data_IF_156642501317
#
_entry.id   IF_156642501317
#
_cell.length_a   1.000
_cell.length_b   1.000
_cell.length_c   1.000
_cell.angle_alpha   90.00
_cell.angle_beta   90.00
_cell.angle_gamma   90.00
#
_symmetry.space_group_name_H-M   'P 1'
#
loop_
_entity.id
_entity.type
_entity.pdbx_description
1 polymer ?
#
# COMPACT_ATOMS: atom_id res chain seq x y z
N UNK A 1 25.02 -12.39 -14.79
CA UNK A 1 24.06 -12.09 -15.95
C UNK A 1 24.37 -11.05 -16.90
N UNK A 2 24.53 -11.76 -18.22
CA UNK A 2 24.41 -11.22 -19.43
C UNK A 2 23.71 -10.65 -19.61
N UNK A 3 23.47 -9.62 -21.23
CA UNK A 3 22.86 -8.69 -21.54
C UNK A 3 21.44 -9.43 -21.93
N UNK A 4 21.79 -10.80 -22.41
CA UNK A 4 20.53 -11.04 -22.95
C UNK A 4 19.67 -11.75 -21.72
N UNK A 5 20.17 -12.79 -20.88
CA UNK A 5 19.05 -13.17 -19.40
C UNK A 5 19.12 -11.82 -18.61
N UNK A 6 19.38 -10.79 -18.88
CA UNK A 6 18.55 -9.83 -18.40
C UNK A 6 17.88 -9.43 -18.44
N UNK A 7 17.57 -8.95 -20.20
CA UNK A 7 16.56 -9.13 -21.00
C UNK A 7 15.02 -9.98 -20.33
N UNK A 8 15.50 -11.02 -20.95
CA UNK A 8 14.35 -12.25 -20.20
C UNK A 8 13.98 -12.33 -18.68
N UNK A 9 14.67 -11.68 -18.05
CA UNK A 9 14.24 -11.76 -16.85
C UNK A 9 13.12 -10.37 -16.65
N UNK A 10 13.82 -9.80 -16.63
CA UNK A 10 12.85 -8.14 -17.01
C UNK A 10 11.49 -8.82 -17.44
N UNK A 11 11.46 -9.57 -19.06
CA UNK A 11 10.43 -9.66 -19.54
C UNK A 11 9.45 -10.38 -18.87
N UNK A 12 10.13 -11.22 -18.14
CA UNK A 12 9.38 -12.32 -16.83
C UNK A 12 8.51 -11.44 -15.96
N UNK A 13 9.46 -10.76 -15.07
CA UNK A 13 8.62 -9.93 -14.26
C UNK A 13 7.80 -8.97 -14.54
N UNK A 14 8.05 -8.37 -16.04
CA UNK A 14 6.54 -7.57 -16.50
C UNK A 14 5.08 -8.42 -17.03
N UNK A 15 5.71 -9.87 -17.25
CA UNK A 15 4.55 -10.45 -17.65
C UNK A 15 4.01 -10.90 -16.09
N UNK A 16 4.41 -11.41 -14.97
CA UNK A 16 4.19 -11.74 -13.80
C UNK A 16 3.24 -10.39 -13.03
N UNK A 17 3.57 -9.34 -13.37
CA UNK A 17 3.10 -7.93 -12.86
C UNK A 17 2.12 -7.93 -13.63
N UNK A 18 1.87 -7.85 -15.02
CA UNK A 18 0.39 -8.06 -15.45
C UNK A 18 -0.46 -9.24 -15.12
N UNK A 19 -0.16 -10.05 -14.58
CA UNK A 19 -1.05 -11.08 -14.04
C UNK A 19 -1.26 -10.95 -12.75
N UNK A 20 -0.78 -9.88 -12.23
CA UNK A 20 -1.01 -9.48 -10.28
C UNK A 20 -0.20 -10.53 -9.89
N UNK A 21 0.55 -11.35 -10.41
CA UNK A 21 1.64 -12.33 -9.28
C UNK A 21 2.81 -11.60 -8.84
N UNK A 22 2.75 -10.55 -7.98
CA UNK A 22 3.62 -9.78 -7.09
C UNK A 22 4.62 -10.54 -6.44
N UNK A 23 4.30 -11.59 -5.96
CA UNK A 23 5.41 -12.28 -5.01
C UNK A 23 6.46 -12.78 -5.80
N UNK A 24 5.91 -13.59 -6.99
CA UNK A 24 7.05 -14.17 -7.87
C UNK A 24 7.75 -13.03 -9.12
N UNK A 25 7.13 -12.08 -9.23
CA UNK A 25 7.97 -10.73 -9.88
C UNK A 25 8.70 -10.07 -8.70
N UNK A 26 8.62 -9.97 -7.57
CA UNK A 26 9.29 -9.43 -6.65
C UNK A 26 10.96 -10.15 -6.61
N UNK A 27 10.78 -11.66 -6.42
CA UNK A 27 11.57 -11.90 -6.37
C UNK A 27 12.59 -12.00 -7.27
N UNK A 28 12.11 -12.27 -8.10
CA UNK A 28 13.31 -11.97 -9.27
C UNK A 28 13.90 -10.67 -9.68
N UNK A 29 12.60 -9.54 -9.15
CA UNK A 29 13.63 -8.25 -9.49
C UNK A 29 14.82 -8.01 -8.21
N UNK A 30 14.70 -8.78 -7.51
CA UNK A 30 15.51 -8.82 -6.29
C UNK A 30 17.10 -9.17 -6.72
N UNK A 31 16.64 -10.02 -7.35
CA UNK A 31 18.36 -10.90 -8.11
C UNK A 31 18.90 -10.12 -9.19
N UNK A 32 17.80 -9.26 -9.72
CA UNK A 32 18.91 -8.18 -10.16
C UNK A 32 19.53 -7.55 -9.87
N UNK A 33 20.44 -7.00 -10.81
CA UNK A 33 21.42 -5.36 -10.67
C UNK A 33 21.20 -4.40 -11.45
N UNK A 34 19.94 -3.67 -10.77
CA UNK A 34 19.24 -2.67 -11.65
C UNK A 34 20.19 -1.74 -11.75
N UNK A 35 21.62 -1.32 -10.88
CA UNK A 35 22.92 -0.54 -11.36
C UNK A 35 23.42 -0.51 -12.50
N UNK A 36 23.06 -1.89 -13.87
CA UNK A 36 23.19 -2.05 -15.21
C UNK A 36 21.88 -1.43 -15.93
N UNK A 37 20.50 -1.66 -15.59
CA UNK A 37 19.50 -1.36 -16.24
C UNK A 37 19.70 0.23 -16.61
N UNK A 38 19.22 0.61 -17.58
CA UNK A 38 18.74 2.11 -17.96
C UNK A 38 17.19 2.66 -18.13
N UNK A 39 16.86 1.85 -18.55
CA UNK A 39 15.41 1.92 -19.19
C UNK A 39 14.47 2.21 -17.68
N UNK A 40 13.73 3.45 -17.71
CA UNK A 40 12.89 3.77 -16.66
C UNK A 40 11.74 2.41 -16.87
N UNK A 41 11.14 2.28 -17.88
CA UNK A 41 9.63 1.65 -17.33
C UNK A 41 10.30 0.15 -17.00
N UNK A 42 11.59 -0.63 -17.11
CA UNK A 42 11.54 -1.74 -16.18
C UNK A 42 11.99 -1.63 -14.97
N UNK A 43 12.56 -0.26 -14.54
CA UNK A 43 12.85 0.26 -12.83
C UNK A 43 11.22 0.87 -12.35
N UNK A 44 10.37 1.31 -13.15
CA UNK A 44 9.13 1.66 -12.63
C UNK A 44 8.47 0.26 -12.54
N UNK A 45 8.56 -0.41 -13.18
CA UNK A 45 7.57 -1.79 -13.26
C UNK A 45 8.30 -2.91 -11.61
N UNK A 46 9.63 -2.71 -11.71
CA UNK A 46 10.32 -3.18 -10.42
C UNK A 46 9.66 -2.53 -9.20
N UNK A 47 9.72 -1.32 -9.12
CA UNK A 47 9.52 0.15 -7.99
C UNK A 47 8.22 -1.01 -7.68
N UNK A 48 6.87 -0.77 -8.49
CA UNK A 48 5.84 -1.26 -8.03
C UNK A 48 5.39 -2.40 -7.56
N UNK A 49 6.11 -3.42 -8.26
CA UNK A 49 6.19 -4.91 -7.42
C UNK A 49 6.59 -5.06 -6.31
N UNK A 50 7.71 -4.16 -6.23
CA UNK A 50 8.38 -4.18 -4.60
C UNK A 50 7.28 -3.74 -3.69
N UNK A 51 6.67 -2.72 -4.10
CA UNK A 51 5.82 -1.90 -3.95
C UNK A 51 4.61 -2.89 -2.97
N UNK A 52 3.77 -3.13 -4.24
CA UNK A 52 2.72 -4.61 -3.81
C UNK A 52 3.14 -5.68 -3.42
N UNK A 53 4.03 -5.87 -3.11
CA UNK A 53 4.08 -6.95 -1.86
C UNK A 53 4.88 -6.36 -0.61
N UNK A 54 4.80 -5.03 -0.45
CA UNK A 54 4.68 -4.49 1.25
C UNK A 54 6.62 -4.48 1.34
N UNK A 55 7.38 -4.48 0.22
CA UNK A 55 8.98 -4.66 0.54
C UNK A 55 9.27 -2.81 0.05
N UNK A 56 8.94 -2.01 0.96
CA UNK A 56 8.92 -0.10 0.93
C UNK A 56 10.48 0.08 0.93
N UNK A 57 11.63 -1.04 1.76
CA UNK A 57 12.83 -0.51 2.22
C UNK A 57 13.11 -0.70 0.40
N UNK A 58 13.28 -1.88 -0.43
CA UNK A 58 13.54 -2.42 -1.43
C UNK A 58 13.15 -1.03 -2.48
N UNK A 59 11.97 -0.81 -2.82
CA UNK A 59 10.86 0.01 -3.76
C UNK A 59 11.76 1.40 -3.59
N UNK A 60 12.09 1.75 -2.10
CA UNK A 60 13.10 2.76 -1.87
C UNK A 60 14.19 2.77 -2.48
N UNK A 61 14.87 1.60 -2.23
CA UNK A 61 16.39 1.86 -2.68
C UNK A 61 16.46 1.58 -4.26
N UNK A 62 15.50 1.61 -5.13
CA UNK A 62 15.36 1.45 -6.53
C UNK A 62 14.78 3.04 -7.36
N UNK A 63 13.49 3.34 -5.97
CA UNK A 63 13.23 4.67 -6.63
C UNK A 63 14.26 5.56 -6.47
N UNK A 64 15.63 5.49 -5.06
CA UNK A 64 16.20 6.39 -5.04
C UNK A 64 17.73 6.03 -6.61
N UNK A 65 17.76 5.10 -6.92
CA UNK A 65 18.57 4.63 -8.29
C UNK A 65 18.12 5.49 -9.23
N UNK A 66 16.85 5.33 -9.66
CA UNK A 66 16.40 6.22 -10.72
C UNK A 66 15.97 7.71 -10.40
N UNK A 67 15.95 7.86 -9.32
CA UNK A 67 16.00 9.34 -8.85
C UNK A 67 17.41 9.85 -9.37
N UNK A 68 18.45 9.60 -8.80
CA UNK A 68 20.00 9.45 -9.24
C UNK A 68 20.31 9.70 -10.74
N UNK A 69 19.27 9.08 -11.30
CA UNK A 69 19.75 8.73 -12.81
C UNK A 69 18.69 10.05 -13.36
N UNK A 70 18.26 11.22 -12.52
CA UNK A 70 17.14 11.81 -13.34
C UNK A 70 15.91 11.59 -14.15
N UNK A 71 15.91 10.07 -13.81
CA UNK A 71 14.58 9.06 -14.72
C UNK A 71 13.26 9.36 -13.63
N UNK A 72 12.08 9.35 -13.88
CA UNK A 72 10.94 9.07 -13.43
C UNK A 72 9.98 11.19 -13.08
N UNK A 73 10.92 11.63 -13.46
CA UNK A 73 10.45 13.27 -13.15
C UNK A 73 9.84 13.41 -11.21
N UNK A 74 8.87 14.46 -11.91
CA UNK A 74 8.51 15.01 -10.46
C UNK A 74 7.08 13.92 -9.84
N UNK A 75 6.59 12.92 -10.88
CA UNK A 75 6.37 11.59 -10.41
C UNK A 75 6.74 10.40 -9.14
N UNK A 76 7.92 10.34 -9.96
CA UNK A 76 8.63 9.61 -8.88
C UNK A 76 8.79 10.68 -7.78
N UNK A 77 9.38 12.07 -7.57
CA UNK A 77 9.74 12.40 -6.54
C UNK A 77 8.42 12.26 -5.33
N UNK A 78 7.29 12.67 -6.09
CA UNK A 78 6.44 12.19 -4.96
C UNK A 78 6.55 11.05 -4.85
N UNK A 79 6.61 9.62 -5.53
CA UNK A 79 6.54 8.18 -4.84
C UNK A 79 7.62 7.90 -4.15
N UNK A 80 9.09 8.16 -4.67
CA UNK A 80 9.85 8.35 -3.60
C UNK A 80 9.42 9.10 -2.09
N UNK A 81 8.50 9.87 -1.77
CA UNK A 81 8.52 10.73 -0.62
C UNK A 81 7.85 9.62 0.02
N UNK A 82 6.51 9.17 -0.78
CA UNK A 82 6.01 8.39 0.17
C UNK A 82 6.62 6.79 0.85
N UNK A 83 7.43 6.55 -0.06
CA UNK A 83 8.11 5.35 0.17
C UNK A 83 9.33 5.94 1.59
N UNK A 84 9.65 7.03 1.71
CA UNK A 84 10.53 7.73 2.87
C UNK A 84 9.51 7.51 4.30
N UNK A 85 8.21 8.05 3.69
CA UNK A 85 6.96 8.22 5.06
C UNK A 85 6.69 6.53 5.28
N UNK A 86 6.56 5.81 4.65
CA UNK A 86 6.47 4.23 4.46
C UNK A 86 7.85 4.03 5.66
N UNK A 87 9.20 3.89 5.02
CA UNK A 87 10.17 3.63 6.53
C UNK A 87 10.24 4.25 7.34
N UNK A 88 9.40 5.24 7.46
CA UNK A 88 9.82 6.25 8.74
C UNK A 88 10.81 7.38 8.72
N UNK A 89 11.76 7.27 7.45
CA UNK A 89 12.64 8.79 7.37
C UNK A 89 11.90 9.63 7.25
N UNK A 90 11.53 10.96 8.18
CA UNK A 90 10.93 11.68 7.77
C UNK A 90 12.00 12.93 7.27
N UNK A 91 13.26 12.64 7.46
CA UNK A 91 14.09 14.05 6.95
C UNK A 91 14.49 13.97 5.70
N UNK A 92 14.37 13.03 5.34
CA UNK A 92 14.37 12.84 3.53
C UNK A 92 13.04 12.92 2.84
N UNK A 93 12.17 12.58 3.58
CA UNK A 93 10.86 12.78 3.37
C UNK A 93 10.50 13.93 3.41
N UNK A 94 10.58 15.05 4.14
CA UNK A 94 10.44 16.54 4.36
C UNK A 94 11.31 17.26 2.77
N UNK A 95 12.69 16.61 2.90
CA UNK A 95 13.10 17.34 1.90
C UNK A 95 12.79 17.19 0.34
N UNK A 96 12.42 16.14 0.20
CA UNK A 96 11.34 15.52 -1.18
C UNK A 96 10.23 16.36 -1.23
N UNK A 97 9.54 16.15 0.09
CA UNK A 97 8.22 17.19 0.06
C UNK A 97 8.01 18.68 -0.62
N UNK A 98 9.21 19.23 0.12
CA UNK A 98 9.55 20.45 -0.48
C UNK A 98 10.34 20.99 -2.16
N UNK A 99 10.82 19.62 -2.59
CA UNK A 99 10.98 19.63 -3.89
C UNK A 99 9.80 19.64 -4.92
N UNK A 100 8.71 18.51 -4.49
CA UNK A 100 7.77 18.23 -5.15
C UNK A 100 7.11 19.21 -4.73
N UNK A 101 6.44 20.31 -4.13
CA UNK A 101 5.66 21.47 -3.44
C UNK A 101 6.23 22.88 -4.74
N UNK A 102 7.48 22.72 -4.47
CA UNK A 102 7.98 23.51 -5.61
C UNK A 102 7.97 23.26 -6.57
N UNK A 103 7.99 21.84 -7.49
CA UNK A 103 7.95 22.23 -8.75
C UNK A 103 6.99 21.63 -9.46
N UNK A 104 5.55 21.35 -8.44
CA UNK A 104 4.11 21.19 -8.70
C UNK A 104 3.04 21.88 -8.08
N UNK A 105 3.77 23.36 -8.24
CA UNK A 105 2.56 24.11 -7.52
C UNK A 105 1.39 24.49 -8.40
N UNK A 106 0.72 23.67 -9.37
CA UNK A 106 -0.87 23.92 -9.18
C UNK A 106 -1.25 22.07 -9.08
N UNK A 107 -0.63 21.43 -8.97
CA UNK A 107 -0.90 19.85 -8.47
C UNK A 107 -1.23 19.99 -7.05
N UNK A 108 -2.55 19.32 -6.88
CA UNK A 108 -3.21 19.74 -6.29
C UNK A 108 -3.47 18.41 -5.19
N UNK A 109 -2.60 17.23 -5.56
CA UNK A 109 -1.87 16.18 -4.64
C UNK A 109 -0.79 16.10 -3.76
N UNK A 110 -0.45 17.67 -4.07
CA UNK A 110 0.91 18.01 -3.15
C UNK A 110 0.07 18.32 -1.60
N UNK A 111 -1.46 18.83 -1.50
CA UNK A 111 -2.11 18.54 0.06
C UNK A 111 -1.83 17.01 0.66
N UNK A 112 -2.54 16.26 -0.38
CA UNK A 112 -2.21 15.07 -0.23
C UNK A 112 -0.96 14.28 0.60
N UNK A 113 -0.09 14.33 -0.24
CA UNK A 113 1.28 13.96 0.12
C UNK A 113 1.64 14.61 1.65
N UNK A 114 1.19 16.25 1.85
CA UNK A 114 1.74 16.79 3.05
C UNK A 114 1.02 16.01 4.15
N UNK A 115 -0.33 15.76 3.91
CA UNK A 115 -1.23 15.52 4.98
C UNK A 115 -0.37 14.29 5.47
N UNK A 116 -0.14 13.36 4.20
CA UNK A 116 0.53 12.09 4.72
C UNK A 116 1.59 11.94 5.55
N UNK A 117 2.27 12.76 5.12
CA UNK A 117 3.90 13.38 5.76
C UNK A 117 3.45 13.56 7.32
N UNK A 118 2.72 14.23 7.45
CA UNK A 118 1.90 15.34 8.54
C UNK A 118 1.83 13.92 9.43
N UNK A 119 1.01 13.44 9.08
CA UNK A 119 -0.09 11.91 9.75
C UNK A 119 0.96 11.27 10.36
N UNK A 120 1.99 10.71 9.44
CA UNK A 120 3.01 9.77 10.15
C UNK A 120 3.97 9.99 10.86
N UNK A 121 4.06 11.80 11.05
CA UNK A 121 4.89 12.47 11.91
C UNK A 121 4.47 12.55 13.31
N UNK A 122 3.05 11.89 13.57
CA UNK A 122 1.81 11.97 14.47
C UNK A 122 1.78 13.72 14.66
N UNK A 123 1.24 14.68 13.69
CA UNK A 123 0.72 15.93 13.80
C UNK A 123 -0.23 15.46 14.68
N UNK A 124 -0.77 17.11 15.00
CA UNK A 124 -2.18 16.75 16.04
C UNK A 124 -3.11 16.64 15.08
N UNK A 125 -4.33 16.53 15.59
CA UNK A 125 -5.12 16.73 14.44
C UNK A 125 -6.07 17.81 14.07
N UNK A 126 -5.86 19.01 15.16
CA UNK A 126 -6.01 20.20 14.33
C UNK A 126 -5.24 20.70 13.28
N UNK A 127 -3.62 20.21 13.23
CA UNK A 127 -3.11 20.60 12.54
C UNK A 127 -3.55 19.77 11.03
N UNK A 128 -3.71 18.74 10.62
CA UNK A 128 -4.12 17.77 10.06
C UNK A 128 -5.75 18.46 9.55
N UNK A 129 -6.49 18.99 10.09
CA UNK A 129 -7.76 19.81 9.57
C UNK A 129 -7.36 20.63 9.13
N UNK A 130 -6.12 21.32 9.18
CA UNK A 130 -5.84 22.90 8.25
C UNK A 130 -5.20 22.52 6.83
N UNK A 131 -4.38 21.44 7.03
CA UNK A 131 -4.04 20.70 5.56
C UNK A 131 -5.36 20.31 4.48
N UNK A 132 -6.36 19.67 5.35
CA UNK A 132 -7.36 19.07 4.59
C UNK A 132 -8.77 20.29 4.07
N UNK A 133 -8.57 21.24 5.14
CA UNK A 133 -9.41 22.66 4.75
C UNK A 133 -9.01 22.91 3.50
N UNK A 134 -7.56 23.51 3.75
CA UNK A 134 -6.68 24.16 2.51
C UNK A 134 -7.09 23.00 0.92
N UNK A 135 -6.73 21.90 1.23
CA UNK A 135 -7.06 20.79 0.36
C UNK A 135 -8.50 20.80 -0.43
N UNK A 136 -9.75 21.02 0.53
CA UNK A 136 -11.07 21.23 0.02
C UNK A 136 -11.51 22.45 -0.65
N UNK A 137 -10.88 23.45 -0.58
CA UNK A 137 -10.89 24.78 -1.24
C UNK A 137 -10.40 24.63 -2.64
N UNK A 138 -9.48 23.50 -3.08
CA UNK A 138 -8.93 23.10 -4.63
C UNK A 138 -9.70 21.99 -4.92
N UNK A 139 -9.98 21.50 -3.90
CA UNK A 139 -10.61 19.49 -4.90
C UNK A 139 -11.76 19.02 -3.89
N UNK A 140 -12.56 18.73 -4.86
CA UNK A 140 -14.21 18.17 -3.74
C UNK A 140 -13.57 16.35 -4.39
N UNK A 141 -12.95 16.18 -3.06
CA UNK A 141 -12.81 14.48 -2.96
C UNK A 141 -13.66 13.47 -1.87
N UNK A 142 -14.54 12.96 -1.94
CA UNK A 142 -15.76 12.18 -1.00
C UNK A 142 -14.38 11.54 0.08
N UNK A 143 -13.44 10.71 -0.38
CA UNK A 143 -12.57 10.49 0.98
C UNK A 143 -12.05 11.19 1.96
N UNK A 144 -11.69 12.35 1.41
CA UNK A 144 -10.80 13.21 1.87
C UNK A 144 -12.01 13.93 2.61
N UNK A 145 -12.56 14.23 2.19
CA UNK A 145 -13.84 15.29 2.84
C UNK A 145 -14.80 14.11 4.07
N UNK A 146 -14.79 13.11 4.22
CA UNK A 146 -14.90 12.41 5.05
C UNK A 146 -14.09 12.00 5.90
N UNK A 147 -12.81 12.14 5.46
CA UNK A 147 -11.62 12.21 6.75
C UNK A 147 -11.59 13.48 7.65
N UNK A 148 -11.74 14.52 6.44
CA UNK A 148 -11.78 16.22 7.24
C UNK A 148 -13.23 15.94 8.49
N UNK A 149 -14.53 15.12 8.02
CA UNK A 149 -15.58 15.51 8.96
C UNK A 149 -14.92 14.42 10.17
N UNK A 150 -14.29 13.16 10.24
CA UNK A 150 -13.76 12.33 11.53
C UNK A 150 -12.88 13.23 11.87
N UNK A 151 -12.02 14.10 11.32
CA UNK A 151 -11.15 14.83 12.46
C UNK A 151 -11.83 16.20 12.90
N UNK A 152 -13.28 16.78 12.36
CA UNK A 152 -13.69 17.62 12.82
C UNK A 152 -14.35 17.07 14.08
N UNK A 153 -14.93 15.73 13.97
CA UNK A 153 -15.35 15.07 15.26
C UNK A 153 -14.19 14.73 16.34
N UNK A 154 -13.12 14.74 16.26
CA UNK A 154 -12.04 14.06 17.27
C UNK A 154 -11.56 15.38 17.93
N UNK A 155 -11.82 16.49 17.05
CA UNK A 155 -11.51 17.71 17.33
C UNK A 155 -12.30 18.89 18.38
N UNK A 156 -13.19 17.80 18.57
CA UNK A 156 -14.60 18.42 19.34
C UNK A 156 -15.63 19.74 18.05
N UNK A 157 -15.04 19.39 16.84
CA UNK A 157 -15.65 20.77 15.88
C UNK A 157 -17.19 20.17 15.64
N UNK A 158 -17.86 20.18 16.06
CA UNK A 158 -19.16 19.32 15.83
C UNK A 158 -19.89 19.90 14.78
N UNK A 159 -20.62 21.08 14.84
CA UNK A 159 -20.92 21.64 13.34
C UNK A 159 -20.32 21.76 12.19
N UNK A 160 -19.12 21.83 12.44
CA UNK A 160 -18.20 21.54 10.91
C UNK A 160 -18.15 20.07 10.65
N UNK A 161 -18.03 18.67 11.33
CA UNK A 161 -18.06 17.88 11.13
C UNK A 161 -19.97 17.56 10.50
N UNK A 162 -20.93 17.63 10.99
CA UNK A 162 -22.01 17.86 10.70
C UNK A 162 -22.44 18.24 9.53
N UNK A 163 -22.16 19.78 9.39
CA UNK A 163 -22.35 20.46 7.79
C UNK A 163 -21.56 19.36 6.79
N UNK A 164 -20.03 18.97 6.95
CA UNK A 164 -19.30 17.98 6.03
C UNK A 164 -19.75 17.12 5.77
N UNK A 165 -20.47 16.34 6.64
CA UNK A 165 -21.60 15.16 6.34
C UNK A 165 -22.52 15.23 5.84
N UNK A 166 -23.65 16.41 6.01
CA UNK A 166 -24.35 17.12 4.82
C UNK A 166 -24.25 16.88 3.59
N UNK A 167 -22.91 17.85 3.26
CA UNK A 167 -22.40 18.51 2.26
C UNK A 167 -22.01 16.98 1.32
N UNK A 168 -21.36 16.04 2.21
CA UNK A 168 -20.89 14.52 1.30
C UNK A 168 -22.24 13.58 1.12
N UNK A 169 -23.29 13.71 1.55
CA UNK A 169 -24.80 13.45 1.06
C UNK A 169 -24.99 13.85 -0.17
N UNK A 170 -24.74 15.27 0.08
CA UNK A 170 -25.33 16.57 -1.16
C UNK A 170 -24.76 16.10 -2.47
N UNK A 171 -22.95 16.08 -2.64
CA UNK A 171 -22.71 16.25 -3.57
C UNK A 171 -22.27 14.60 -4.26
N UNK A 172 -22.49 13.69 -3.30
CA UNK A 172 -22.09 12.16 -3.85
C UNK A 172 -23.13 11.38 -4.11
N UNK A 173 -24.41 11.85 -3.27
CA UNK A 173 -25.90 11.09 -3.31
C UNK A 173 -25.73 9.31 -2.75
N UNK A 174 -25.01 8.67 -3.38
CA UNK A 174 -24.09 7.17 -2.77
C UNK A 174 -22.59 6.93 -2.62
N UNK A 175 -22.27 5.95 -2.21
CA UNK A 175 -21.10 5.81 -1.83
C UNK A 175 -20.89 5.21 -0.77
N UNK A 176 -19.25 4.41 -0.76
CA UNK A 176 -19.19 3.90 0.79
C UNK A 176 -18.69 5.26 1.69
N UNK A 177 -18.27 6.57 1.41
CA UNK A 177 -17.87 7.46 2.12
C UNK A 177 -19.56 8.45 3.03
N UNK A 178 -20.43 8.11 1.75
CA UNK A 178 -21.76 8.88 2.20
C UNK A 178 -22.27 8.23 3.19
N UNK A 179 -22.41 6.65 3.06
CA UNK A 179 -22.57 6.00 4.12
C UNK A 179 -22.28 6.06 5.55
N UNK A 180 -20.64 5.95 5.74
CA UNK A 180 -19.98 6.28 6.84
C UNK A 180 -19.96 8.16 7.03
N UNK A 181 -20.37 8.41 6.38
CA UNK A 181 -20.92 10.07 6.92
C UNK A 181 -22.09 10.04 7.52
N UNK A 182 -23.30 9.24 7.05
CA UNK A 182 -24.65 9.51 7.68
C UNK A 182 -24.43 8.29 9.34
N UNK A 183 -23.35 7.29 9.11
CA UNK A 183 -23.29 6.59 10.10
C UNK A 183 -22.59 7.48 11.09
N UNK A 184 -21.54 8.23 11.12
CA UNK A 184 -21.06 9.59 11.63
C UNK A 184 -22.25 10.61 12.75
N UNK A 185 -22.68 10.74 11.30
CA UNK A 185 -24.30 11.66 12.16
C UNK A 185 -25.34 11.39 13.11
N UNK A 186 -25.80 9.49 12.71
CA UNK A 186 -26.27 8.48 13.34
C UNK A 186 -25.36 8.43 15.15
N UNK A 187 -23.64 8.30 15.07
CA UNK A 187 -23.48 8.12 16.53
C UNK A 187 -23.25 9.75 17.02
N UNK A 188 -23.30 10.70 16.13
CA UNK A 188 -23.53 12.57 16.48
C UNK A 188 -24.73 12.61 17.65
N UNK A 189 -26.28 11.79 17.03
CA UNK A 189 -27.49 11.64 17.74
C UNK A 189 -28.28 12.59 16.81
N UNK A 190 -27.70 13.13 15.66
CA UNK A 190 -28.47 13.87 15.11
C UNK A 190 -29.67 13.13 14.01
N UNK A 191 -30.50 14.27 14.52
CA UNK A 191 -31.55 13.44 13.68
C UNK A 191 -31.45 14.03 11.83
N UNK A 192 -31.48 11.93 11.54
CA UNK A 192 -31.59 11.85 10.28
C UNK A 192 -32.70 12.05 9.26
N UNK A 193 -32.12 12.52 8.01
CA UNK A 193 -33.34 12.91 7.23
C UNK A 193 -34.25 11.37 6.85
N UNK A 194 -35.40 11.43 5.81
CA UNK A 194 -36.10 10.41 5.54
C UNK A 194 -34.76 9.56 4.30
N UNK A 195 -34.41 9.94 3.83
CA UNK A 195 -33.70 9.67 2.60
C UNK A 195 -31.95 8.91 3.44
N UNK A 196 -31.69 10.09 4.61
CA UNK A 196 -30.35 9.14 5.20
C UNK A 196 -30.56 7.95 6.10
N UNK A 197 -31.88 8.28 6.88
CA UNK A 197 -32.51 6.62 7.17
C UNK A 197 -32.61 5.54 6.33
N UNK A 198 -32.95 5.91 5.11
CA UNK A 198 -32.97 4.80 3.87
C UNK A 198 -31.32 3.91 3.51
N UNK A 199 -30.21 5.19 3.49
CA UNK A 199 -28.83 4.55 3.52
C UNK A 199 -28.54 3.79 4.60
N UNK A 200 -29.04 3.83 5.82
CA UNK A 200 -28.45 3.12 6.90
C UNK A 200 -29.12 2.05 6.61
N UNK A 201 -30.82 1.67 6.56
CA UNK A 201 -31.26 0.39 6.33
C UNK A 201 -30.47 -0.60 5.65
N UNK A 202 -30.43 -0.10 4.20
CA UNK A 202 -29.74 -0.86 2.83
C UNK A 202 -28.41 -1.28 3.62
N UNK A 203 -27.40 -0.10 4.12
CA UNK A 203 -25.86 -0.61 4.36
C UNK A 203 -26.61 -1.92 5.71
N UNK A 204 -27.12 -1.73 6.17
CA UNK A 204 -27.67 -3.05 7.41
C UNK A 204 -28.30 -3.93 7.01
N UNK A 205 -28.93 -4.31 6.07
CA UNK A 205 -29.33 -4.85 4.85
C UNK A 205 -27.95 -6.16 4.38
N UNK A 206 -27.20 -4.81 3.81
CA UNK A 206 -25.91 -5.75 3.14
C UNK A 206 -25.01 -6.03 4.27
N UNK A 207 -25.04 -5.78 5.27
CA UNK A 207 -24.58 -6.25 6.15
C UNK A 207 -24.78 -7.68 6.79
N UNK A 208 -26.08 -7.92 6.74
CA UNK A 208 -26.72 -9.27 7.13
C UNK A 208 -26.52 -9.93 6.17
N UNK A 209 -27.16 -9.68 4.95
CA UNK A 209 -26.19 -10.64 3.48
C UNK A 209 -24.92 -11.32 3.96
N UNK A 210 -24.19 -10.14 4.12
CA UNK A 210 -22.40 -10.37 3.86
C UNK A 210 -22.08 -11.50 4.82
N UNK A 211 -23.11 -11.06 6.27
CA UNK A 211 -22.46 -12.24 7.44
C UNK A 211 -23.00 -13.54 7.25
N UNK A 212 -24.36 -13.51 6.51
CA UNK A 212 -24.73 -14.86 6.27
C UNK A 212 -24.28 -15.70 5.17
N UNK A 213 -23.90 -14.86 4.08
CA UNK A 213 -22.75 -15.38 3.38
C UNK A 213 -21.50 -16.14 3.66
N UNK A 214 -21.10 -15.58 4.57
CA UNK A 214 -19.57 -15.94 5.32
C UNK A 214 -19.72 -17.18 5.92
N UNK A 215 -21.36 -17.04 6.80
CA UNK A 215 -21.47 -18.26 7.72
C UNK A 215 -21.75 -19.34 6.94
N UNK A 216 -22.28 -19.21 5.62
CA UNK A 216 -22.71 -20.17 4.75
C UNK A 216 -20.99 -20.99 4.38
N UNK A 217 -20.43 -19.54 3.67
CA UNK A 217 -19.00 -20.19 3.30
C UNK A 217 -17.96 -20.86 4.31
N UNK A 218 -18.10 -20.67 5.64
CA UNK A 218 -17.46 -21.64 6.47
C UNK A 218 -17.98 -22.94 6.84
N UNK A 219 -19.42 -22.47 7.17
CA UNK A 219 -19.96 -24.27 6.93
C UNK A 219 -19.95 -25.44 5.92
N UNK A 220 -19.69 -24.63 4.33
CA UNK A 220 -18.76 -25.78 3.91
C UNK A 220 -17.60 -25.59 3.78
N UNK A 221 -16.80 -24.88 4.05
CA UNK A 221 -15.30 -24.97 4.31
C UNK A 221 -15.29 -26.45 5.75
N UNK A 222 -15.99 -26.34 6.46
CA UNK A 222 -16.03 -26.87 8.24
C UNK A 222 -16.93 -28.44 7.34
N UNK A 223 -17.61 -28.14 6.01
CA UNK A 223 -17.99 -30.02 5.70
C UNK A 223 -17.06 -29.93 4.98
N UNK A 224 -16.45 -29.72 3.78
CA UNK A 224 -15.11 -29.86 3.31
C UNK A 224 -14.24 -30.45 4.05
N UNK A 225 -13.63 -29.79 5.05
CA UNK A 225 -12.97 -30.43 6.08
C UNK A 225 -12.92 -31.95 6.90
N UNK A 226 -14.12 -31.91 7.01
CA UNK A 226 -14.53 -32.91 7.43
C UNK A 226 -14.63 -34.38 6.53
N UNK A 227 -15.34 -33.87 5.39
CA UNK A 227 -15.29 -34.65 4.09
C UNK A 227 -13.24 -35.11 3.66
N UNK A 228 -12.53 -34.50 3.67
CA UNK A 228 -11.43 -35.03 3.55
C UNK A 228 -10.97 -35.80 4.85
N UNK A 229 -11.36 -35.50 5.99
CA UNK A 229 -10.72 -36.21 7.39
C UNK A 229 -11.83 -37.75 6.74
N UNK A 230 -13.15 -37.80 6.09
CA UNK A 230 -13.29 -39.27 6.09
C UNK A 230 -12.94 -39.53 5.04
N UNK A 231 -12.39 -39.02 3.89
CA UNK A 231 -11.67 -39.97 2.81
C UNK A 231 -10.27 -40.29 3.48
N UNK A 232 -9.97 -39.52 4.53
CA UNK A 232 -8.29 -40.69 4.89
C UNK A 232 -8.78 -41.24 5.70
N UNK A 233 -10.16 -41.17 6.50
CA UNK A 233 -10.46 -42.27 7.21
C UNK A 233 -10.67 -44.01 6.41
N UNK A 234 -11.09 -43.51 5.29
CA UNK A 234 -11.39 -44.63 4.32
C UNK A 234 -10.56 -45.13 3.57
N UNK A 235 -9.63 -44.32 3.58
CA UNK A 235 -8.31 -44.87 2.86
C UNK A 235 -7.14 -45.43 3.91
N UNK A 236 -7.53 -45.31 5.05
CA UNK A 236 -6.97 -45.91 6.44
C UNK A 236 -7.83 -47.30 6.68
N UNK A 237 -8.80 -47.83 6.33
CA UNK A 237 -9.99 -48.78 6.77
C UNK A 237 -9.73 -49.77 5.62
N UNK A 238 -9.32 -49.56 4.16
CA UNK A 238 -9.06 -50.96 3.69
C UNK A 238 -7.99 -51.48 3.41
N UNK A 239 -6.93 -50.74 3.96
CA UNK A 239 -5.40 -50.91 4.47
C UNK A 239 -5.27 -51.83 5.64
N UNK A 240 -6.44 -51.92 6.87
CA UNK A 240 -5.81 -52.67 8.24
C UNK A 240 -6.59 -54.61 7.85
N UNK A 241 -6.37 -55.11 6.90
CA UNK A 241 -6.12 -56.59 6.58
C UNK A 241 -4.94 -56.92 5.91
N UNK A 242 -3.99 -55.94 6.00
CA UNK A 242 -2.55 -56.72 5.47
C UNK A 242 -1.32 -55.65 6.33
N UNK A 243 -0.63 -56.56 6.86
CA UNK A 243 0.65 -56.45 7.56
C UNK A 243 0.84 -55.33 8.86
N UNK A 244 0.76 -56.21 9.98
CA UNK A 244 1.22 -56.32 11.11
C UNK A 244 2.90 -56.53 10.77
N UNK A 245 3.48 -55.83 10.81
CA UNK A 245 5.05 -55.74 11.50
C UNK A 245 5.82 -54.93 11.37
N UNK A 246 6.49 -54.48 12.72
CA UNK A 246 8.16 -53.95 12.81
C UNK A 246 7.84 -52.67 12.65
N UNK A 247 8.07 -51.53 14.27
CA UNK A 247 9.67 -51.24 14.46
C UNK A 247 9.93 -50.30 13.52
N UNK A 248 10.38 -49.13 14.29
CA UNK A 248 11.58 -48.35 13.86
C UNK A 248 11.81 -46.60 14.15
N UNK A 249 11.07 -46.26 15.58
CA UNK A 249 11.82 -44.72 15.79
C UNK A 249 13.30 -44.29 15.78
N UNK A 250 13.46 -43.49 15.19
CA UNK A 250 14.54 -42.49 15.49
C UNK A 250 14.35 -41.06 14.26
N UNK A 251 15.20 -40.07 15.03
CA UNK A 251 14.35 -38.60 15.04
C UNK A 251 15.45 -38.21 14.01
N UNK A 252 14.60 -36.70 13.83
CA UNK A 252 15.07 -35.52 12.99
C UNK A 252 15.74 -35.34 12.71
N UNK A 253 17.10 -34.71 11.73
CA UNK A 253 18.22 -33.79 11.70
C UNK A 253 17.16 -32.34 11.33
N UNK A 254 17.84 -31.60 12.37
CA UNK A 254 17.82 -30.29 13.05
C UNK A 254 18.70 -29.70 11.08
N UNK A 255 17.83 -28.97 10.63
CA UNK A 255 18.21 -28.29 9.58
C UNK A 255 18.99 -26.44 9.79
N UNK A 256 20.27 -26.18 10.24
CA UNK A 256 20.15 -25.17 10.38
C UNK A 256 20.13 -23.95 9.10
N UNK A 257 19.34 -23.01 8.98
CA UNK A 257 19.34 -22.03 8.14
C UNK A 257 20.92 -20.86 8.69
N UNK A 258 21.54 -21.02 7.16
CA UNK A 258 22.62 -19.97 7.00
C UNK A 258 22.25 -19.06 5.71
N UNK A 259 21.33 -17.98 6.64
CA UNK A 259 21.14 -17.01 5.74
C UNK A 259 22.69 -16.06 5.63
N UNK A 260 22.67 -15.97 4.53
CA UNK A 260 23.84 -14.89 3.52
C UNK A 260 23.71 -13.16 4.33
N UNK A 261 24.09 -13.01 4.98
CA UNK A 261 24.86 -11.61 5.12
C UNK A 261 25.28 -10.90 4.10
N UNK A 262 23.97 -10.44 3.65
CA UNK A 262 24.56 -8.95 2.48
C UNK A 262 24.08 -7.78 2.92
N UNK A 263 23.47 -7.41 4.47
CA UNK A 263 22.65 -6.34 5.07
C UNK A 263 23.84 -5.43 5.20
N UNK A 264 24.59 -4.74 4.59
CA UNK A 264 25.72 -3.84 5.28
C UNK A 264 26.51 -2.77 4.06
N UNK A 265 25.89 -1.87 3.44
CA UNK A 265 26.21 -1.15 2.47
C UNK A 265 25.64 0.42 2.20
N UNK A 266 24.40 0.30 2.62
CA UNK A 266 23.14 1.79 2.17
C UNK A 266 22.56 2.36 3.18
N UNK A 267 23.24 2.35 4.56
CA UNK A 267 22.57 3.13 5.60
C UNK A 267 23.44 4.64 5.30
N UNK A 268 22.18 5.68 5.19
CA UNK A 268 22.54 6.90 4.99
C UNK A 268 22.87 7.89 3.51
N UNK A 269 21.69 7.71 2.64
CA UNK A 269 21.49 8.59 1.77
C UNK A 269 21.03 9.79 1.96
N UNK A 270 21.21 10.88 2.64
CA UNK A 270 20.40 12.04 2.72
C UNK A 270 20.51 12.84 1.36
N UNK A 271 19.19 13.38 1.07
CA UNK A 271 18.58 13.34 -0.12
C UNK A 271 19.68 14.66 -0.42
N UNK A 272 20.63 15.49 -0.05
CA UNK A 272 21.68 16.35 -0.17
C UNK A 272 22.49 15.09 -0.88
N UNK A 273 22.72 14.29 -0.43
CA UNK A 273 23.76 13.59 -1.07
C UNK A 273 23.46 12.55 -2.46
N UNK A 274 22.06 12.68 -2.06
CA UNK A 274 21.67 12.16 -3.53
C UNK A 274 21.68 13.18 -4.94
N UNK A 275 20.99 14.62 -4.26
CA UNK A 275 21.37 15.89 -5.41
C UNK A 275 22.27 16.08 -5.72
N UNK A 276 23.92 16.07 -4.87
CA UNK A 276 24.78 16.27 -5.48
C UNK A 276 25.43 15.24 -6.54
N UNK A 277 25.04 13.47 -6.16
CA UNK A 277 25.66 12.89 -7.37
C UNK A 277 24.55 12.69 -8.12
N UNK A 278 23.31 13.40 -8.40
CA UNK A 278 22.54 13.90 -9.74
C UNK A 278 23.15 15.06 -10.35
N UNK A 279 23.23 15.80 -9.68
CA UNK A 279 24.22 16.82 -10.49
C UNK A 279 25.67 16.84 -11.06
N UNK A 280 26.04 16.21 -10.37
CA UNK A 280 27.45 15.58 -10.87
C UNK A 280 27.16 14.65 -12.05
N UNK A 281 26.39 13.57 -12.06
CA UNK A 281 25.92 12.93 -13.42
C UNK A 281 25.09 14.02 -14.58
N UNK A 282 24.25 14.85 -14.03
CA UNK A 282 23.70 15.61 -15.32
C UNK A 282 25.01 16.15 -15.78
N UNK A 283 25.90 16.95 -14.78
CA UNK A 283 27.45 17.29 -15.61
C UNK A 283 27.98 16.71 -16.43
N UNK A 284 28.28 15.50 -16.46
CA UNK A 284 29.45 14.42 -17.03
C UNK A 284 28.29 14.41 -18.11
N UNK A 285 27.38 14.10 -18.34
CA UNK A 285 26.91 13.60 -19.45
C UNK A 285 26.52 14.91 -20.55
N UNK A 286 26.49 16.56 -20.54
CA UNK A 286 27.32 17.32 -20.92
C UNK A 286 27.93 17.79 -21.94
N UNK A 287 29.39 16.78 -21.44
CA UNK A 287 30.72 17.29 -21.38
C UNK A 287 31.16 15.89 -22.49
N UNK A 288 29.89 15.08 -23.17
CA UNK A 288 30.35 14.39 -24.14
C UNK A 288 29.30 14.88 -25.29
#
# INVERSE_FOLDING_TARGET
>A
MNKYELGIKIDQIKKLAAKKEYTEAAAIAKDINWTKVKDWQALATAINVQEAVGDYEEARDMAILAYNRNLGGRKLVYKLTEFFIKVGDFDNANELYEEYRKSSQHDVSRFILYYDLRKAQNASDNELVGILEDYRDHEIDEKYMYELAKLYYKTGRKEECIKTCDNIVLWFQDGIYVEKAVQLKEKLGVVLTKTQKGILEDVRKRKEDIEATKEELFAKQKELANLKRDEVEDVFREEDEKEQKLTGKQPVPEVSLNVPEFAMKLKMFSVKKMRKNRKHLVNSLHQR
#
